data_IF_407760094493
#
_entry.id   IF_407760094493
#
_cell.length_a   1.000
_cell.length_b   1.000
_cell.length_c   1.000
_cell.angle_alpha   90.00
_cell.angle_beta   90.00
_cell.angle_gamma   90.00
#
_symmetry.space_group_name_H-M   'P 1'
#
loop_
_entity.id
_entity.type
_entity.pdbx_description
1 polymer ?
#
# COMPACT_ATOMS: atom_id res chain seq x y z
N UNK A 1 -19.96 -9.09 -13.68
CA UNK A 1 -19.34 -8.47 -14.26
C UNK A 1 -17.91 -8.52 -13.77
N UNK A 2 -16.78 -8.52 -13.63
CA UNK A 2 -15.61 -7.88 -12.88
C UNK A 2 -14.94 -6.68 -13.28
N UNK A 3 -15.10 -5.52 -12.53
CA UNK A 3 -14.26 -4.34 -12.58
C UNK A 3 -13.25 -4.56 -13.23
N UNK A 4 -12.95 -3.67 -13.97
CA UNK A 4 -11.47 -3.57 -14.78
C UNK A 4 -10.97 -2.21 -14.04
N UNK A 5 -9.39 -2.20 -14.35
CA UNK A 5 -9.01 -0.77 -13.78
C UNK A 5 -9.18 0.63 -14.20
N UNK A 6 -9.76 0.20 -15.52
CA UNK A 6 -10.28 1.33 -16.30
C UNK A 6 -11.39 1.86 -15.93
N UNK A 7 -12.47 0.75 -15.56
CA UNK A 7 -13.98 0.92 -15.13
C UNK A 7 -13.65 1.23 -13.69
N UNK A 8 -12.67 1.67 -13.07
CA UNK A 8 -12.81 1.92 -11.28
C UNK A 8 -11.80 3.56 -11.82
N UNK A 9 -10.97 3.67 -12.13
CA UNK A 9 -10.09 4.97 -12.66
C UNK A 9 -10.27 5.90 -14.10
N UNK A 10 -10.16 4.84 -15.11
CA UNK A 10 -10.70 5.91 -16.39
C UNK A 10 -9.04 5.52 -16.91
N UNK A 11 -8.49 6.14 -18.35
CA UNK A 11 -7.23 5.58 -18.41
C UNK A 11 -5.95 6.69 -18.87
N UNK A 12 -6.42 7.65 -17.92
CA UNK A 12 -5.39 8.41 -17.24
C UNK A 12 -4.83 7.77 -16.21
N UNK A 13 -3.32 8.75 -16.08
CA UNK A 13 -2.28 8.42 -15.01
C UNK A 13 -3.17 8.87 -13.64
N UNK A 14 -3.33 8.26 -12.32
CA UNK A 14 -4.11 8.32 -11.48
C UNK A 14 -3.07 8.75 -10.13
N UNK A 15 -3.11 9.58 -9.47
CA UNK A 15 -2.77 9.77 -8.47
C UNK A 15 -3.26 9.43 -7.55
N UNK A 16 -2.15 8.69 -6.32
CA UNK A 16 -3.02 7.93 -5.29
C UNK A 16 -2.21 8.81 -4.13
N UNK A 17 -2.63 8.54 -2.76
CA UNK A 17 -1.95 9.45 -1.64
C UNK A 17 -0.40 8.94 -1.35
N UNK A 18 0.17 9.62 -0.58
CA UNK A 18 1.18 9.39 0.11
C UNK A 18 1.14 8.72 1.20
N UNK A 19 2.22 8.87 2.07
CA UNK A 19 2.71 7.89 3.58
C UNK A 19 1.51 8.26 4.51
N UNK A 20 0.86 7.60 5.08
CA UNK A 20 -0.31 7.82 5.86
C UNK A 20 0.53 8.28 7.58
N UNK A 21 1.08 7.47 7.56
CA UNK A 21 1.99 7.68 9.24
C UNK A 21 2.96 8.97 8.91
N UNK A 22 3.69 10.05 7.72
CA UNK A 22 4.04 10.64 7.63
C UNK A 22 3.04 12.10 7.65
N UNK A 23 2.09 11.84 6.90
CA UNK A 23 1.00 13.21 7.23
C UNK A 23 0.74 13.22 8.54
N UNK A 24 0.59 11.70 9.78
CA UNK A 24 -0.32 11.98 11.01
C UNK A 24 1.06 12.59 11.65
N UNK A 25 2.29 12.24 11.22
CA UNK A 25 3.33 13.08 12.01
C UNK A 25 3.78 14.12 11.76
N UNK A 26 3.94 14.87 10.45
CA UNK A 26 3.65 15.98 9.97
C UNK A 26 2.80 16.58 11.10
N UNK A 27 1.70 16.50 11.73
CA UNK A 27 0.35 16.98 12.60
C UNK A 27 0.62 16.73 13.69
N UNK A 28 1.60 15.85 14.29
CA UNK A 28 2.54 16.41 15.50
C UNK A 28 1.99 14.93 16.09
N UNK A 29 0.97 13.90 15.33
CA UNK A 29 0.85 12.36 16.18
C UNK A 29 2.36 11.78 16.08
N UNK A 30 2.46 10.71 17.36
CA UNK A 30 3.75 10.48 17.49
C UNK A 30 3.47 8.83 17.19
N UNK A 31 4.40 8.04 16.19
CA UNK A 31 4.45 6.80 15.51
C UNK A 31 5.16 5.59 16.06
N UNK A 32 5.40 5.86 17.51
CA UNK A 32 6.68 5.10 17.79
C UNK A 32 5.78 3.54 19.03
N UNK A 33 4.67 3.48 18.72
CA UNK A 33 3.43 2.33 18.84
C UNK A 33 3.89 1.49 18.05
N UNK A 34 3.47 0.09 19.22
CA UNK A 34 3.73 -0.80 18.29
C UNK A 34 2.36 -1.30 17.30
N UNK A 35 1.20 -0.48 17.35
CA UNK A 35 0.25 -0.85 16.72
C UNK A 35 0.11 0.51 15.74
N UNK A 36 1.05 1.21 15.37
CA UNK A 36 1.43 2.05 15.00
C UNK A 36 0.40 3.56 14.14
N UNK A 37 -0.02 3.56 13.11
CA UNK A 37 -1.57 3.64 12.40
C UNK A 37 -2.77 3.42 13.33
N UNK A 38 -2.62 2.15 13.50
CA UNK A 38 -3.84 1.38 14.23
C UNK A 38 -3.95 1.68 15.75
N UNK A 39 -3.23 2.68 16.52
CA UNK A 39 -3.37 3.30 17.67
C UNK A 39 -4.01 4.37 16.96
N UNK A 40 -3.57 5.38 16.58
CA UNK A 40 -3.86 6.50 16.31
C UNK A 40 -5.58 6.60 15.22
N UNK A 41 -6.17 4.92 14.58
CA UNK A 41 -7.03 4.62 14.25
C UNK A 41 -8.26 4.58 15.57
N UNK A 42 -7.61 3.91 16.44
CA UNK A 42 -8.50 2.92 17.44
C UNK A 42 -8.75 4.40 18.69
N UNK A 43 -7.91 5.72 19.17
CA UNK A 43 -7.67 6.46 19.62
C UNK A 43 -8.68 7.76 19.23
N UNK A 44 -8.10 7.96 18.40
CA UNK A 44 -8.66 9.48 17.07
C UNK A 44 -8.94 9.26 15.87
N UNK A 45 -9.84 8.35 15.57
CA UNK A 45 -10.17 8.27 14.08
C UNK A 45 -10.44 9.51 13.18
N UNK A 46 -10.80 10.34 13.80
CA UNK A 46 -10.89 11.72 13.23
C UNK A 46 -9.69 12.29 12.54
N UNK A 47 -8.72 11.89 13.45
CA UNK A 47 -6.82 11.98 12.81
C UNK A 47 -6.72 11.66 11.82
N UNK A 48 -7.05 10.32 11.24
CA UNK A 48 -6.79 9.43 10.21
C UNK A 48 -8.05 10.33 8.70
N UNK A 49 -9.09 10.43 8.98
CA UNK A 49 -9.76 11.04 8.43
C UNK A 49 -9.36 12.59 8.10
N UNK A 50 -8.45 13.57 9.06
CA UNK A 50 -8.08 14.70 8.50
C UNK A 50 -6.96 14.18 7.59
N UNK A 51 -6.34 13.38 8.17
CA UNK A 51 -4.86 13.25 7.24
C UNK A 51 -5.40 12.35 5.91
N UNK A 52 -6.05 11.58 5.49
CA UNK A 52 -6.74 11.66 3.96
C UNK A 52 -7.50 12.77 3.67
N UNK A 53 -7.62 13.39 4.08
CA UNK A 53 -8.81 14.69 3.64
C UNK A 53 -7.40 15.41 2.89
N UNK A 54 -6.00 15.96 3.61
CA UNK A 54 -5.32 16.57 3.30
C UNK A 54 -4.46 15.79 1.82
N UNK A 55 -4.59 14.70 1.63
CA UNK A 55 -4.06 14.09 0.26
C UNK A 55 -5.14 14.34 -0.82
N UNK A 56 -6.44 14.56 -0.44
CA UNK A 56 -7.88 14.37 -1.12
C UNK A 56 -7.69 15.77 -1.82
N UNK A 57 -7.71 16.76 -0.79
CA UNK A 57 -7.10 18.39 -1.17
C UNK A 57 -5.92 18.48 -2.27
N UNK A 58 -4.82 17.91 -1.89
CA UNK A 58 -3.39 17.61 -2.59
C UNK A 58 -3.60 16.65 -4.02
N UNK A 59 -4.66 16.25 -4.13
CA UNK A 59 -5.35 15.92 -5.46
C UNK A 59 -5.28 14.47 -5.78
N UNK A 60 -5.27 13.97 -4.60
CA UNK A 60 -4.95 12.12 -5.12
C UNK A 60 -6.58 11.78 -5.26
N UNK A 61 -6.50 10.62 -6.00
CA UNK A 61 -8.14 9.96 -6.46
C UNK A 61 -8.20 8.76 -5.91
N UNK A 62 -7.17 8.09 -5.17
CA UNK A 62 -7.51 6.90 -4.57
C UNK A 62 -6.61 7.16 -2.91
N UNK A 63 -7.34 6.73 -1.79
CA UNK A 63 -6.99 6.85 -0.43
C UNK A 63 -6.50 5.58 -0.09
N UNK A 64 -5.36 5.05 0.62
CA UNK A 64 -4.96 3.52 1.20
C UNK A 64 -5.06 3.74 2.56
N UNK A 65 -6.52 2.49 3.33
CA UNK A 65 -6.65 2.77 4.32
C UNK A 65 -5.94 2.92 5.40
N UNK A 66 -5.78 3.01 6.41
CA UNK A 66 -5.35 2.65 7.87
C UNK A 66 -5.21 1.53 8.47
N UNK A 67 -5.38 0.19 7.71
CA UNK A 67 -5.36 -1.36 7.94
C UNK A 67 -4.45 -2.03 7.56
N UNK A 68 -3.11 -0.94 7.13
CA UNK A 68 -1.38 -2.09 6.82
C UNK A 68 -1.39 -2.79 7.92
N UNK A 69 -1.21 -2.31 9.07
CA UNK A 69 -0.75 -3.27 10.34
C UNK A 69 -1.47 -4.05 11.23
N UNK A 70 -3.16 -3.21 11.50
CA UNK A 70 -4.26 -3.72 11.80
C UNK A 70 -4.33 -5.72 11.61
N UNK A 71 -4.21 -6.59 12.98
CA UNK A 71 -4.56 -7.64 12.84
C UNK A 71 -5.20 -7.83 14.34
N UNK A 72 -6.00 -9.32 14.33
CA UNK A 72 -6.16 -9.62 15.60
C UNK A 72 -5.15 -10.17 16.71
N UNK A 73 -4.02 -10.62 16.00
CA UNK A 73 -2.56 -10.86 16.63
C UNK A 73 -1.92 -9.52 17.20
N UNK A 74 -1.71 -8.64 16.61
CA UNK A 74 -0.92 -7.54 16.86
C UNK A 74 -1.62 -6.68 18.30
N UNK A 75 -3.17 -6.85 17.59
CA UNK A 75 -3.92 -5.89 19.24
C UNK A 75 -3.77 -6.77 20.29
N UNK A 76 -4.07 -8.27 20.38
CA UNK A 76 -3.83 -8.89 21.57
C UNK A 76 -2.64 -8.81 22.06
N UNK A 77 -1.30 -9.01 21.67
CA UNK A 77 -0.10 -8.21 22.08
C UNK A 77 -0.01 -7.32 22.81
N UNK A 78 -0.94 -5.70 21.69
CA UNK A 78 -0.65 -4.54 22.79
C UNK A 78 -1.80 -4.84 23.60
N UNK A 79 -2.55 -5.60 23.96
CA UNK A 79 -3.09 -5.93 25.01
C UNK A 79 -5.25 -5.34 24.77
N UNK A 80 -5.25 -5.60 23.70
CA UNK A 80 -6.35 -5.34 22.73
C UNK A 80 -7.24 -6.93 22.50
N UNK A 81 -8.72 -6.16 22.42
CA UNK A 81 -9.52 -7.09 22.33
C UNK A 81 -9.40 -7.73 20.43
N UNK A 82 -9.71 -8.99 20.18
CA UNK A 82 -9.35 -9.29 19.04
C UNK A 82 -10.68 -8.86 17.69
N UNK A 83 -11.62 -8.36 18.41
CA UNK A 83 -13.08 -7.36 18.28
C UNK A 83 -12.89 -5.92 18.44
N UNK A 84 -11.65 -5.49 18.74
CA UNK A 84 -11.09 -4.06 18.64
C UNK A 84 -10.45 -4.04 17.49
N UNK A 85 -9.82 -5.49 17.35
CA UNK A 85 -9.19 -5.39 15.67
C UNK A 85 -10.38 -5.37 14.44
N UNK A 86 -10.81 -5.90 14.69
CA UNK A 86 -11.92 -5.83 13.64
C UNK A 86 -13.21 -4.71 13.23
N UNK A 87 -13.29 -4.46 14.52
CA UNK A 87 -14.00 -3.01 14.53
C UNK A 87 -12.72 -1.89 14.10
N UNK A 88 -11.71 -1.79 13.87
CA UNK A 88 -10.54 -1.04 13.63
C UNK A 88 -10.06 -1.41 12.09
N UNK A 89 -10.64 -2.29 11.59
CA UNK A 89 -10.40 -2.77 10.47
C UNK A 89 -11.46 -2.08 9.28
N UNK A 90 -12.90 -2.11 10.09
CA UNK A 90 -13.73 -1.36 9.33
C UNK A 90 -13.69 0.22 9.51
N UNK A 91 -13.32 0.86 10.57
CA UNK A 91 -12.84 2.12 11.16
C UNK A 91 -12.29 2.82 10.11
N UNK A 92 -10.97 2.04 9.66
CA UNK A 92 -10.11 2.43 8.78
C UNK A 92 -10.62 2.96 7.14
N UNK A 93 -11.70 2.10 6.96
CA UNK A 93 -12.08 2.35 5.98
C UNK A 93 -13.75 3.58 5.64
N UNK A 94 -14.07 3.70 6.84
CA UNK A 94 -15.00 5.12 7.17
C UNK A 94 -14.20 5.75 7.81
N UNK A 95 -13.50 5.88 7.69
CA UNK A 95 -12.49 7.35 8.52
C UNK A 95 -11.96 7.93 6.92
N UNK A 96 -11.40 6.76 5.84
CA UNK A 96 -11.15 7.50 4.29
C UNK A 96 -12.45 7.84 3.82
N UNK A 97 -13.54 6.95 3.50
CA UNK A 97 -14.99 7.84 3.11
C UNK A 97 -15.25 8.69 3.85
N UNK A 98 -14.85 9.41 4.99
CA UNK A 98 -15.62 10.52 5.42
C UNK A 98 -14.50 11.21 4.90
N UNK A 99 -13.27 11.45 4.83
CA UNK A 99 -12.50 12.26 3.93
C UNK A 99 -12.96 12.09 2.52
N UNK A 100 -13.66 11.65 1.90
CA UNK A 100 -13.98 11.67 0.41
C UNK A 100 -15.70 12.16 0.08
N UNK A 101 -16.07 12.99 0.91
CA UNK A 101 -17.44 13.06 1.09
C UNK A 101 -17.67 14.40 -0.10
N UNK A 102 -18.02 14.38 -1.10
CA UNK A 102 -18.09 15.58 -2.04
C UNK A 102 -17.14 15.37 -3.22
N UNK A 103 -16.22 14.16 -3.12
CA UNK A 103 -15.07 13.91 -4.25
C UNK A 103 -15.34 12.75 -4.76
N UNK A 104 -15.02 12.63 -6.16
CA UNK A 104 -14.91 11.26 -6.83
C UNK A 104 -13.05 11.13 -6.52
N UNK A 105 -13.14 9.90 -5.45
CA UNK A 105 -12.39 9.59 -5.09
C UNK A 105 -12.60 7.93 -4.44
N UNK A 106 -11.90 7.08 -4.91
CA UNK A 106 -11.83 5.64 -4.06
C UNK A 106 -11.29 5.40 -3.00
N UNK A 107 -11.63 4.76 -2.28
CA UNK A 107 -11.27 3.81 -0.80
C UNK A 107 -10.79 2.12 -1.27
N UNK A 108 -9.11 2.55 -1.17
CA UNK A 108 -8.55 0.88 -1.24
C UNK A 108 -8.36 0.53 0.09
N UNK A 109 -8.77 -0.93 0.33
CA UNK A 109 -8.06 -1.54 1.59
C UNK A 109 -6.87 -2.12 1.76
N UNK A 110 -6.01 -1.38 2.74
CA UNK A 110 -4.62 -1.80 2.74
C UNK A 110 -4.54 -3.10 3.46
N UNK A 111 -3.94 -3.65 2.48
CA UNK A 111 -3.51 -5.51 3.52
C UNK A 111 -2.16 -5.29 3.37
N UNK A 112 -1.12 -4.97 3.95
CA UNK A 112 0.03 -5.36 4.23
C UNK A 112 0.73 -6.97 4.63
N UNK A 113 1.50 -7.15 4.52
CA UNK A 113 2.19 -8.48 4.90
C UNK A 113 2.39 -8.71 6.43
N UNK A 114 2.61 -10.54 6.28
CA UNK A 114 2.54 -10.84 7.75
C UNK A 114 3.27 -10.30 8.44
N UNK A 115 4.98 -9.95 7.29
CA UNK A 115 6.03 -9.18 8.13
C UNK A 115 5.69 -8.00 8.89
N UNK A 116 4.68 -6.94 9.02
CA UNK A 116 4.38 -6.37 9.46
C UNK A 116 4.18 -5.69 10.68
N UNK A 117 3.68 -7.51 11.18
CA UNK A 117 3.08 -7.09 12.66
C UNK A 117 4.16 -8.01 13.54
N UNK A 118 5.27 -8.07 13.13
CA UNK A 118 6.66 -8.54 13.72
C UNK A 118 7.36 -7.55 14.30
N UNK A 119 7.46 -6.23 13.91
CA UNK A 119 8.13 -5.20 14.11
C UNK A 119 9.62 -5.21 14.31
N UNK A 120 10.34 -6.12 13.29
CA UNK A 120 11.27 -6.47 12.63
C UNK A 120 11.87 -6.40 11.89
N UNK A 121 11.42 -5.12 10.69
CA UNK A 121 11.77 -4.86 9.37
C UNK A 121 11.35 -6.65 8.48
N UNK A 122 11.04 -7.52 9.37
CA UNK A 122 10.42 -8.71 7.87
C UNK A 122 9.50 -8.09 6.61
N UNK A 123 8.81 -7.08 6.80
CA UNK A 123 8.32 -6.66 5.58
C UNK A 123 9.11 -6.00 4.38
N UNK A 124 10.28 -6.40 5.03
CA UNK A 124 11.44 -5.85 3.72
C UNK A 124 12.55 -7.03 3.66
N UNK A 125 12.21 -8.01 3.91
CA UNK A 125 12.94 -9.38 4.05
C UNK A 125 12.43 -10.37 3.33
N UNK A 126 10.60 -10.72 3.77
CA UNK A 126 10.31 -12.08 3.41
C UNK A 126 10.33 -13.23 4.48
N UNK A 127 10.66 -14.23 4.16
CA UNK A 127 11.07 -15.58 4.73
C UNK A 127 10.88 -15.68 5.88
N UNK A 128 9.26 -15.66 6.27
CA UNK A 128 9.30 -15.29 8.15
C UNK A 128 9.62 -16.51 9.01
N UNK A 129 9.63 -17.84 7.75
CA UNK A 129 9.80 -19.36 8.90
C UNK A 129 8.24 -19.74 9.57
N UNK A 130 7.49 -19.14 8.89
CA UNK A 130 6.13 -20.07 8.87
C UNK A 130 5.12 -20.60 8.10
N UNK A 131 4.84 -21.95 8.42
CA UNK A 131 3.86 -22.17 7.04
C UNK A 131 3.01 -21.72 6.71
N UNK A 132 2.73 -21.84 5.08
CA UNK A 132 1.97 -21.71 3.82
C UNK A 132 0.36 -21.19 4.90
N UNK A 133 0.38 -22.05 5.28
CA UNK A 133 -1.08 -22.20 5.87
C UNK A 133 -1.44 -21.30 6.71
N UNK A 134 -0.40 -20.56 7.81
CA UNK A 134 -0.30 -19.68 8.90
C UNK A 134 -0.59 -18.17 8.02
N UNK A 135 0.19 -18.21 6.94
CA UNK A 135 -0.10 -16.81 6.03
C UNK A 135 -1.25 -16.77 5.01
N UNK A 136 -1.95 -17.92 4.44
CA UNK A 136 -3.31 -18.13 4.58
C UNK A 136 -4.48 -17.56 5.34
N UNK A 137 -4.46 -18.22 6.63
CA UNK A 137 -5.13 -18.12 7.66
C UNK A 137 -5.09 -16.43 8.28
N UNK A 138 -3.84 -16.13 8.13
CA UNK A 138 -3.85 -14.01 8.96
C UNK A 138 -4.43 -13.11 7.95
N UNK A 139 -3.92 -13.91 6.31
CA UNK A 139 -5.02 -12.63 5.40
C UNK A 139 -6.28 -13.00 5.54
N UNK A 140 -6.81 -14.40 5.60
CA UNK A 140 -8.41 -14.53 5.43
C UNK A 140 -8.82 -14.19 6.73
N UNK A 141 -8.71 -13.95 7.97
CA UNK A 141 -9.29 -13.70 9.05
C UNK A 141 -9.09 -11.77 8.60
N UNK A 142 -8.10 -11.37 8.32
CA UNK A 142 -8.43 -9.49 7.74
C UNK A 142 -9.43 -9.43 6.23
N UNK A 143 -9.04 -10.21 5.68
CA UNK A 143 -9.80 -9.74 4.34
C UNK A 143 -11.31 -10.11 4.41
N UNK A 144 -11.88 -10.83 5.27
CA UNK A 144 -13.18 -11.02 5.83
C UNK A 144 -13.69 -10.28 6.23
N UNK A 145 -12.89 -8.90 7.06
CA UNK A 145 -13.77 -8.03 7.68
C UNK A 145 -13.38 -6.77 7.03
N UNK A 146 -11.98 -6.46 6.16
CA UNK A 146 -12.24 -5.23 4.79
C UNK A 146 -13.10 -5.42 4.09
N UNK A 147 -13.82 -6.71 3.37
CA UNK A 147 -14.79 -7.03 2.66
C UNK A 147 -15.98 -6.66 2.82
N UNK A 148 -16.27 -6.75 4.49
CA UNK A 148 -17.44 -6.27 4.72
C UNK A 148 -17.92 -5.18 4.75
N UNK A 149 -16.29 -4.04 5.20
CA UNK A 149 -16.18 -2.84 5.06
C UNK A 149 -16.73 -1.75 4.04
N UNK A 150 -16.96 -2.64 2.66
CA UNK A 150 -17.17 -2.28 1.55
C UNK A 150 -15.80 -1.47 0.76
N UNK A 151 -14.56 -1.78 0.58
CA UNK A 151 -13.74 -0.63 -0.03
C UNK A 151 -14.19 -0.91 -1.22
N UNK A 152 -13.69 0.11 -1.96
CA UNK A 152 -13.82 0.22 -3.61
C UNK A 152 -12.47 -1.14 -4.54
N UNK A 153 -11.68 -1.03 -3.79
CA UNK A 153 -11.01 -2.01 -4.07
C UNK A 153 -10.15 -2.46 -2.96
N UNK A 154 -9.20 -3.61 -2.97
CA UNK A 154 -8.48 -3.95 -2.09
C UNK A 154 -6.80 -3.57 -2.32
N UNK A 155 -6.07 -3.40 -1.38
CA UNK A 155 -4.99 -2.71 -1.45
C UNK A 155 -3.77 -3.55 -0.73
N UNK A 156 -3.68 -4.79 -2.10
CA UNK A 156 -2.65 -5.66 -1.14
C UNK A 156 -1.37 -5.39 -1.32
N UNK A 157 -0.66 -4.59 -0.39
CA UNK A 157 0.99 -3.83 -0.58
C UNK A 157 2.08 -4.16 0.27
N UNK A 158 3.11 -3.78 -0.57
CA UNK A 158 4.39 -4.56 0.62
C UNK A 158 4.80 -5.34 0.44
N UNK A 159 4.29 -6.11 -0.55
CA UNK A 159 4.68 -8.14 -0.54
C UNK A 159 5.38 -7.87 -0.98
N UNK A 160 6.61 -8.96 0.47
CA UNK A 160 8.28 -8.91 0.29
C UNK A 160 8.79 -10.07 -0.48
N UNK A 161 7.92 -11.15 -0.56
CA UNK A 161 7.88 -12.46 -0.90
C UNK A 161 6.69 -13.38 -1.82
N UNK A 162 7.41 -14.12 -2.99
CA UNK A 162 6.50 -14.84 -3.44
C UNK A 162 5.56 -15.76 -3.01
N UNK A 163 6.15 -16.31 -1.78
CA UNK A 163 5.35 -17.79 -0.84
C UNK A 163 4.01 -17.17 -0.21
N UNK A 164 4.39 -15.53 0.35
CA UNK A 164 2.92 -14.76 0.40
C UNK A 164 2.22 -14.27 -0.35
N UNK A 165 2.77 -13.79 -1.75
CA UNK A 165 1.68 -13.89 -2.78
C UNK A 165 0.90 -15.24 -2.81
N UNK A 166 1.37 -16.00 -2.85
CA UNK A 166 0.98 -17.41 -3.36
C UNK A 166 -0.55 -17.30 -2.13
N UNK A 167 -0.16 -17.13 -0.59
CA UNK A 167 -1.16 -17.48 0.19
C UNK A 167 -2.31 -16.36 0.27
N UNK A 168 -1.86 -14.85 -0.33
CA UNK A 168 -2.72 -14.07 -0.44
C UNK A 168 -3.83 -14.10 -2.17
N UNK A 169 -3.11 -14.93 -2.80
CA UNK A 169 -3.93 -15.28 -4.53
C UNK A 169 -4.95 -16.09 -4.29
N UNK A 170 -4.41 -17.31 -2.72
CA UNK A 170 -5.38 -18.07 -2.68
C UNK A 170 -6.60 -17.66 -2.26
N UNK A 171 -6.96 -17.05 -0.13
CA UNK A 171 -7.32 -16.12 0.15
C UNK A 171 -8.19 -14.83 -0.82
N UNK A 172 -7.56 -14.00 -1.73
CA UNK A 172 -8.12 -13.29 -3.20
C UNK A 172 -9.18 -13.73 -4.18
N UNK A 173 -9.20 -15.32 -4.31
CA UNK A 173 -9.52 -15.78 -4.93
C UNK A 173 -11.41 -16.23 -4.02
N UNK A 174 -11.51 -16.05 -2.41
CA UNK A 174 -12.89 -16.43 -1.71
C UNK A 174 -13.65 -15.15 -2.10
N UNK A 175 -12.81 -13.97 -2.06
CA UNK A 175 -13.47 -12.65 -2.15
C UNK A 175 -13.30 -12.25 -3.41
N UNK A 176 -13.40 -12.77 -4.48
CA UNK A 176 -13.14 -12.44 -6.46
C UNK A 176 -14.37 -11.25 -6.95
N UNK A 177 -15.06 -10.87 -6.21
CA UNK A 177 -16.25 -9.59 -6.07
C UNK A 177 -15.50 -8.66 -5.78
N UNK A 178 -14.67 -8.16 -4.95
CA UNK A 178 -13.82 -7.30 -4.40
C UNK A 178 -12.53 -7.14 -5.92
N UNK A 179 -12.47 -5.81 -6.34
CA UNK A 179 -11.12 -5.76 -7.23
C UNK A 179 -10.00 -5.88 -6.10
N UNK A 180 -8.63 -6.06 -6.85
CA UNK A 180 -7.19 -6.01 -6.14
C UNK A 180 -6.45 -5.05 -7.07
N UNK A 181 -5.63 -4.51 -6.79
CA UNK A 181 -3.95 -4.45 -6.45
C UNK A 181 -3.07 -4.77 -5.89
N UNK A 182 -2.21 -5.88 -6.55
CA UNK A 182 -1.20 -6.37 -5.60
C UNK A 182 0.19 -5.70 -5.50
N UNK A 183 1.24 -5.24 -4.55
CA UNK A 183 2.71 -4.36 -4.77
C UNK A 183 3.29 -4.97 -4.41
N UNK A 184 4.16 -5.13 -4.68
CA UNK A 184 5.63 -6.10 -3.82
C UNK A 184 6.35 -4.77 -3.70
N UNK A 185 7.31 -4.83 -2.32
CA UNK A 185 8.76 -4.18 -2.04
C UNK A 185 9.64 -4.82 -2.86
N UNK A 186 10.77 -4.11 -3.15
CA UNK A 186 12.46 -4.59 -4.00
C UNK A 186 13.22 -3.90 -3.44
N UNK A 187 14.32 -4.64 -3.31
CA UNK A 187 15.80 -4.75 -2.61
C UNK A 187 16.29 -3.82 -3.85
N UNK A 188 16.16 -4.14 -5.32
CA UNK A 188 16.84 -3.45 -6.48
C UNK A 188 16.16 -3.42 -7.10
N UNK A 189 16.36 -3.02 -8.56
CA UNK A 189 15.65 -2.80 -9.51
C UNK A 189 15.18 -4.02 -10.51
N UNK A 190 15.36 -5.30 -9.81
CA UNK A 190 14.77 -6.94 -10.59
C UNK A 190 14.49 -8.06 -9.61
N UNK A 191 14.22 -7.57 -8.45
CA UNK A 191 13.95 -8.69 -7.19
C UNK A 191 13.25 -7.90 -6.09
N UNK A 192 12.16 -8.66 -5.60
CA UNK A 192 11.55 -8.07 -4.53
C UNK A 192 12.37 -8.47 -3.21
N UNK A 193 12.29 -7.94 -2.19
CA UNK A 193 13.14 -7.83 -1.13
C UNK A 193 13.06 -9.15 -0.77
N UNK A 194 12.48 -10.38 -0.54
CA UNK A 194 12.98 -11.60 -0.41
C UNK A 194 13.94 -12.75 -1.40
N UNK A 195 14.53 -11.25 -2.69
CA UNK A 195 15.56 -11.52 -3.42
C UNK A 195 15.21 -12.58 -4.62
N UNK A 196 13.56 -12.62 -5.10
CA UNK A 196 12.88 -13.41 -5.91
C UNK A 196 12.78 -12.73 -7.32
N UNK A 197 12.66 -13.25 -8.06
CA UNK A 197 12.69 -12.40 -9.53
C UNK A 197 11.55 -11.36 -9.72
N UNK A 198 11.71 -10.61 -9.87
CA UNK A 198 10.06 -9.69 -10.19
C UNK A 198 8.90 -10.38 -10.77
N UNK A 199 9.35 -10.86 -11.91
CA UNK A 199 8.28 -11.65 -13.50
C UNK A 199 7.92 -12.83 -12.52
N UNK A 200 8.14 -13.15 -11.75
CA UNK A 200 7.56 -14.52 -10.57
C UNK A 200 6.52 -14.34 -9.89
N UNK A 201 6.81 -12.86 -8.74
CA UNK A 201 6.03 -12.19 -8.48
C UNK A 201 4.49 -12.05 -9.25
N UNK A 202 4.82 -11.33 -10.18
CA UNK A 202 3.75 -10.80 -10.63
C UNK A 202 3.01 -11.72 -11.72
N UNK A 203 3.92 -13.23 -12.19
CA UNK A 203 3.27 -14.37 -12.53
C UNK A 203 2.51 -14.74 -11.71
N UNK A 204 2.88 -14.51 -9.96
CA UNK A 204 1.34 -15.01 -9.10
C UNK A 204 0.34 -14.55 -9.23
N UNK A 205 0.93 -12.93 -8.92
CA UNK A 205 -0.07 -11.75 -8.89
C UNK A 205 -1.42 -11.67 -9.66
N UNK A 206 -0.69 -12.38 -11.29
CA UNK A 206 -1.94 -12.16 -12.24
C UNK A 206 -2.83 -13.34 -11.83
N UNK A 207 -2.47 -14.41 -11.38
CA UNK A 207 -3.58 -15.68 -11.43
C UNK A 207 -4.29 -15.38 -10.83
N UNK A 208 -5.08 -14.64 -9.69
CA UNK A 208 -6.01 -14.23 -9.27
C UNK A 208 -6.97 -13.10 -10.13
N UNK A 209 -8.36 -13.90 -10.55
CA UNK A 209 -8.93 -13.40 -11.33
C UNK A 209 -9.18 -12.05 -11.21
N UNK A 210 -9.34 -11.28 -9.66
CA UNK A 210 -9.93 -10.33 -9.23
C UNK A 210 -8.83 -8.91 -9.01
N UNK A 211 -7.32 -9.49 -9.50
CA UNK A 211 -6.31 -8.45 -9.48
C UNK A 211 -6.37 -8.12 -10.70
N UNK A 212 -6.57 -6.82 -10.82
CA UNK A 212 -7.12 -5.49 -11.74
C UNK A 212 -5.88 -4.73 -12.11
N UNK A 213 -4.70 -4.60 -10.91
CA UNK A 213 -3.39 -4.03 -11.31
C UNK A 213 -2.71 -4.39 -10.59
N UNK A 214 -1.19 -4.33 -10.78
CA UNK A 214 0.27 -5.25 -10.29
C UNK A 214 1.04 -3.80 -10.34
N UNK A 215 2.01 -3.73 -9.15
CA UNK A 215 2.99 -2.79 -9.35
C UNK A 215 4.10 -3.01 -7.97
N UNK A 216 4.76 -1.69 -7.77
CA UNK A 216 6.05 -1.59 -6.56
C UNK A 216 5.30 -0.77 -5.39
N UNK A 217 5.38 -0.84 -4.51
CA UNK A 217 5.63 0.05 -3.06
C UNK A 217 6.67 0.08 -2.49
N UNK A 218 7.06 1.24 -1.25
CA UNK A 218 7.56 1.01 -0.42
C UNK A 218 9.16 0.40 -1.20
N UNK A 219 9.70 1.13 -1.92
CA UNK A 219 10.71 0.80 -3.03
C UNK A 219 11.57 1.57 -2.91
N UNK A 220 12.90 1.78 -3.48
CA UNK A 220 13.90 3.49 -3.34
C UNK A 220 13.39 3.56 -4.76
N UNK A 221 12.57 4.85 -5.30
CA UNK A 221 12.48 5.52 -6.61
C UNK A 221 13.66 5.12 -7.76
N UNK A 222 14.71 4.82 -7.30
CA UNK A 222 16.16 4.97 -8.44
C UNK A 222 15.67 3.52 -8.83
N UNK A 223 14.84 2.53 -8.06
CA UNK A 223 14.78 1.56 -8.06
C UNK A 223 13.75 0.76 -9.44
N UNK A 224 12.49 1.46 -9.30
CA UNK A 224 10.73 1.49 -10.20
C UNK A 224 11.06 1.67 -11.63
N UNK A 225 11.92 2.00 -12.45
CA UNK A 225 11.87 2.26 -13.51
C UNK A 225 11.88 1.02 -14.38
N UNK A 226 13.20 0.55 -13.72
CA UNK A 226 13.92 -0.63 -13.85
C UNK A 226 12.78 -2.12 -13.74
N UNK A 227 12.03 -2.17 -12.87
CA UNK A 227 10.94 -2.35 -12.00
C UNK A 227 9.73 -2.67 -13.24
N UNK A 228 9.12 -1.71 -13.69
CA UNK A 228 7.70 -1.40 -14.37
C UNK A 228 8.54 -2.31 -15.64
N UNK A 229 9.63 -1.97 -15.88
CA UNK A 229 10.31 -2.49 -17.64
C UNK A 229 10.14 -3.88 -17.28
N UNK A 230 10.48 -4.58 -16.86
CA UNK A 230 10.32 -6.30 -16.19
C UNK A 230 9.06 -6.37 -15.92
N UNK A 231 8.38 -6.15 -15.69
CA UNK A 231 6.95 -6.30 -15.35
C UNK A 231 5.64 -6.45 -16.12
N UNK A 232 6.14 -5.11 -17.53
CA UNK A 232 6.05 -5.01 -18.59
C UNK A 232 6.05 -6.21 -19.73
N UNK A 233 6.96 -7.01 -19.68
CA UNK A 233 7.63 -7.86 -20.56
C UNK A 233 6.45 -9.33 -20.08
N UNK A 234 5.55 -9.77 -18.72
CA UNK A 234 5.33 -10.81 -18.39
C UNK A 234 3.71 -10.85 -18.30
N UNK A 235 3.84 -8.92 -18.18
CA UNK A 235 1.93 -8.68 -17.85
C UNK A 235 1.59 -7.80 -19.11
N UNK A 236 0.24 -7.48 -18.75
CA UNK A 236 -0.71 -6.32 -19.88
C UNK A 236 -1.02 -5.40 -18.57
N UNK A 237 -1.20 -6.32 -17.30
CA UNK A 237 -2.43 -5.22 -16.61
C UNK A 237 -1.34 -4.10 -16.43
N UNK A 238 -2.54 -3.09 -15.69
CA UNK A 238 -2.15 -1.91 -15.05
C UNK A 238 -1.01 -1.62 -13.92
N UNK A 239 -0.11 -0.87 -14.03
CA UNK A 239 1.07 -0.71 -13.24
C UNK A 239 0.65 0.21 -12.07
N UNK A 240 1.14 0.55 -10.72
CA UNK A 240 0.66 1.20 -9.88
C UNK A 240 2.28 1.11 -9.01
N UNK A 241 2.56 3.22 -8.88
CA UNK A 241 3.63 2.49 -8.43
C UNK A 241 3.64 3.94 -7.15
N UNK A 242 3.91 3.81 -5.93
CA UNK A 242 4.63 4.39 -4.89
C UNK A 242 5.40 4.23 -3.54
N UNK A 243 6.41 4.55 -4.34
CA UNK A 243 8.06 4.55 -3.88
C UNK A 243 7.71 5.18 -2.06
N UNK A 244 9.04 4.95 -2.00
CA UNK A 244 9.58 5.75 -0.55
C UNK A 244 9.92 7.11 -1.19
N UNK A 245 10.33 8.11 -0.12
CA UNK A 245 10.13 9.68 -0.59
C UNK A 245 12.34 9.11 -1.06
N UNK A 246 12.74 8.07 -1.22
CA UNK A 246 13.95 7.88 -1.09
C UNK A 246 14.77 7.56 0.27
N UNK A 247 16.13 7.40 0.61
CA UNK A 247 17.08 7.15 1.29
C UNK A 247 17.15 5.44 2.61
N UNK A 248 18.11 5.68 3.19
CA UNK A 248 18.25 5.09 4.11
C UNK A 248 17.47 5.28 5.17
N UNK A 249 17.24 3.79 5.47
CA UNK A 249 16.44 3.73 7.24
C UNK A 249 17.97 3.16 8.55
N UNK A 250 18.04 4.41 9.08
CA UNK A 250 18.98 4.10 10.38
C UNK A 250 18.53 3.51 11.21
N UNK A 251 18.16 2.39 11.68
CA UNK A 251 17.75 1.56 13.09
C UNK A 251 18.00 2.26 14.09
N UNK A 252 19.67 2.67 13.99
CA UNK A 252 20.32 3.40 15.28
C UNK A 252 19.74 4.53 15.56
N UNK A 253 19.12 5.64 14.49
CA UNK A 253 18.61 6.61 14.98
C UNK A 253 17.15 6.61 15.04
N UNK A 254 16.51 5.82 14.54
CA UNK A 254 14.87 5.01 14.07
C UNK A 254 14.33 6.40 13.50
N UNK A 255 15.59 6.95 12.25
CA UNK A 255 14.92 7.70 11.13
C UNK A 255 15.50 7.16 9.87
N UNK A 256 14.74 8.22 8.79
CA UNK A 256 14.98 8.11 7.89
C UNK A 256 16.46 9.31 6.86
N UNK A 257 17.33 8.58 6.59
CA UNK A 257 18.81 9.24 5.84
C UNK A 257 18.22 10.15 4.40
N UNK A 258 17.34 11.09 4.28
CA UNK A 258 16.62 11.04 3.08
C UNK A 258 17.56 11.96 2.43
N UNK A 259 17.62 11.62 0.55
CA UNK A 259 18.48 12.42 -0.20
C UNK A 259 17.79 14.08 -0.24
N UNK A 260 18.71 15.02 -0.52
CA UNK A 260 18.35 16.09 -0.70
C UNK A 260 17.76 16.49 -1.64
N UNK A 261 16.46 17.04 -1.86
CA UNK A 261 16.02 16.99 -3.06
C UNK A 261 14.27 16.74 -2.67
N UNK A 262 13.52 16.69 -3.88
CA UNK A 262 11.88 16.66 -4.03
C UNK A 262 12.06 14.71 -4.08
N UNK A 263 11.37 14.31 -3.29
CA UNK A 263 11.09 12.79 -3.06
C UNK A 263 10.76 12.03 -4.62
N UNK A 264 10.02 12.04 -5.48
CA UNK A 264 8.90 12.26 -6.32
C UNK A 264 9.60 13.59 -7.77
N UNK A 265 10.83 13.57 -8.24
CA UNK A 265 11.74 14.25 -9.05
C UNK A 265 10.87 13.83 -10.11
N UNK A 266 10.52 15.30 -11.34
CA UNK A 266 10.00 15.08 -12.27
C UNK A 266 10.25 14.36 -13.29
N UNK A 267 11.48 14.20 -13.67
CA UNK A 267 12.47 13.43 -13.97
C UNK A 267 11.80 11.70 -14.00
N UNK A 268 11.86 11.14 -12.94
CA UNK A 268 11.31 9.86 -12.51
C UNK A 268 10.31 9.51 -12.44
N UNK A 269 9.49 10.56 -12.66
CA UNK A 269 8.13 10.33 -12.69
C UNK A 269 7.59 10.38 -14.38
N UNK A 270 8.18 11.33 -15.01
CA UNK A 270 8.18 11.10 -16.73
C UNK A 270 8.45 9.90 -16.74
N UNK A 271 9.52 9.81 -16.02
CA UNK A 271 10.01 7.98 -17.01
C UNK A 271 9.19 6.69 -16.43
N UNK A 272 8.74 6.82 -15.28
CA UNK A 272 7.39 5.66 -14.69
C UNK A 272 6.37 5.72 -15.17
N UNK A 273 5.62 7.23 -16.01
CA UNK A 273 4.58 7.19 -17.13
C UNK A 273 5.20 6.38 -18.66
N UNK A 274 6.12 7.04 -18.90
CA UNK A 274 6.77 6.45 -20.06
C UNK A 274 6.77 4.87 -19.93
N UNK A 275 7.31 4.44 -18.93
CA UNK A 275 7.35 2.94 -18.95
C UNK A 275 6.04 2.27 -18.46
N UNK A 276 5.07 2.86 -18.82
CA UNK A 276 4.02 2.52 -18.52
C UNK A 276 2.87 2.07 -17.00
N UNK A 277 3.09 3.17 -16.29
CA UNK A 277 2.66 3.30 -14.77
C UNK A 277 1.25 4.18 -15.03
N UNK A 278 0.30 3.48 -14.36
CA UNK A 278 -1.32 3.60 -14.48
C UNK A 278 -1.36 4.41 -13.31
N UNK A 279 -0.55 4.45 -12.20
CA UNK A 279 -1.22 5.36 -10.96
C UNK A 279 0.29 5.64 -10.19
N UNK A 280 0.42 6.52 -9.85
CA UNK A 280 1.36 7.12 -8.90
C UNK A 280 0.96 7.51 -8.25
N UNK A 281 2.03 7.50 -7.07
CA UNK A 281 1.56 8.09 -5.61
C UNK A 281 2.97 8.15 -4.65
N UNK A 282 2.71 7.99 -3.20
CA UNK A 282 3.63 7.73 -2.64
C UNK A 282 3.84 6.94 -1.48
N UNK A 283 5.04 6.38 -0.71
CA UNK A 283 4.68 5.57 0.95
C UNK A 283 5.58 6.28 1.81
N UNK A 284 6.37 6.12 2.60
CA UNK A 284 7.40 6.20 3.65
C UNK A 284 8.18 7.59 3.17
N UNK A 285 7.54 8.60 4.23
CA UNK A 285 8.44 10.00 3.59
C UNK A 285 7.70 11.13 2.78
N UNK A 286 6.49 10.70 2.29
CA UNK A 286 5.84 11.66 1.16
C UNK A 286 4.53 11.80 1.90
N UNK A 287 4.15 13.39 2.54
CA UNK A 287 3.49 13.73 2.70
C UNK A 287 2.34 14.49 1.83
N UNK A 288 1.23 15.50 2.08
CA UNK A 288 0.60 15.46 1.22
C UNK A 288 0.79 16.97 0.29
N UNK A 289 2.33 17.33 0.32
CA UNK A 289 2.73 18.88 -0.11
C UNK A 289 3.21 17.77 -1.01
N UNK A 290 3.88 16.74 -1.46
CA UNK A 290 4.43 15.63 -2.09
C UNK A 290 3.67 15.37 -2.86
N UNK A 291 2.29 15.18 -2.74
CA UNK A 291 1.43 14.24 -3.91
C UNK A 291 0.86 15.83 -4.14
N UNK A 292 0.95 17.06 -3.70
CA UNK A 292 0.01 18.00 -4.33
C UNK A 292 1.46 18.49 -5.55
N UNK A 293 2.55 18.04 -5.08
CA UNK A 293 3.78 18.38 -6.33
C UNK A 293 3.56 17.04 -7.65
N UNK A 294 3.48 16.16 -7.14
CA UNK A 294 3.16 15.17 -8.11
C UNK A 294 1.61 15.28 -9.10
N UNK A 295 0.64 15.76 -8.77
CA UNK A 295 -0.45 15.74 -9.07
C UNK A 295 -0.10 17.18 -10.13
N UNK A 296 0.44 18.23 -9.61
CA UNK A 296 0.44 19.30 -10.74
C UNK A 296 1.30 18.87 -11.87
N UNK A 297 2.58 17.54 -11.39
CA UNK A 297 3.59 17.28 -12.80
C UNK A 297 2.42 16.18 -13.49
N UNK A 298 1.18 15.54 -13.10
CA UNK A 298 0.82 14.84 -14.20
C UNK A 298 -0.49 15.60 -14.92
N UNK A 299 -0.12 16.85 -14.40
CA UNK A 299 -2.06 17.82 -15.24
C UNK A 299 -1.21 18.98 -15.91
N UNK A 300 -0.12 19.09 -15.91
CA UNK A 300 1.28 20.25 -16.62
C UNK A 300 1.70 19.70 -17.88
#
# INVERSE_FOLDING_TARGET
>A
MQRTWSDLVGDSVVVLDGGLSTQLESRGHAMDDPLWTGRVLVQNPSAITRAHRDYVEAGARVLVTASYQVSRRGFAEAGLSPGAADEALVASIEAARAATVGQSCLVAASVGPYGAILHDGSEYRGRYGVARQALVDFHAERLDVLVRGRPDLLAVETIPDVDEAEALVEVLGEHSDVPAWMTFSAGDDSRTCAGQPIEDAVHVASSAPNVVAIGINCTEPGHVSGLIRRMRVVSSLPIVVYPNAGGVWSPTDSSWNVPSGPPLRRELVDDWCRAGAAAIGGCCGTDAGVIADLARQLTG
#
